data_IF_905088224064
#
_entry.id   IF_905088224064
#
_cell.length_a   1.000
_cell.length_b   1.000
_cell.length_c   1.000
_cell.angle_alpha   90.00
_cell.angle_beta   90.00
_cell.angle_gamma   90.00
#
_symmetry.space_group_name_H-M   'P 1'
#
loop_
_entity.id
_entity.type
_entity.pdbx_description
1 polymer ?
#
# COMPACT_ATOMS: atom_id res chain seq x y z
N UNK A 1 6.87 -14.50 2.35
CA UNK A 1 7.99 -15.68 2.54
C UNK A 1 9.61 -15.25 1.78
N UNK A 2 10.70 -14.66 2.32
CA UNK A 2 11.71 -14.08 1.57
C UNK A 2 12.58 -15.11 1.23
N UNK A 3 13.14 -15.48 -0.58
CA UNK A 3 14.11 -16.13 -0.82
C UNK A 3 15.11 -15.46 -0.96
N UNK A 4 16.53 -16.29 -1.17
CA UNK A 4 18.06 -15.50 -1.56
C UNK A 4 18.01 -15.90 -2.66
N UNK A 5 18.59 -14.87 -3.58
CA UNK A 5 18.56 -14.66 -5.00
C UNK A 5 20.21 -14.47 -5.12
N UNK A 6 21.59 -15.23 -5.95
CA UNK A 6 22.58 -14.70 -5.88
C UNK A 6 22.58 -13.42 -7.12
N UNK A 7 23.24 -12.88 -6.88
CA UNK A 7 23.65 -11.54 -8.26
C UNK A 7 25.15 -11.20 -8.41
N UNK A 8 25.29 -10.84 -9.55
CA UNK A 8 27.01 -10.09 -9.74
C UNK A 8 26.74 -9.20 -10.06
N UNK A 9 27.35 -8.10 -9.50
CA UNK A 9 27.24 -6.38 -9.92
C UNK A 9 28.60 -6.42 -11.22
N UNK A 10 28.30 -4.72 -11.50
CA UNK A 10 29.26 -4.45 -12.51
C UNK A 10 31.02 -4.71 -12.50
N UNK A 11 31.31 -5.06 -11.52
CA UNK A 11 32.98 -5.21 -10.91
C UNK A 11 32.79 -6.29 -10.55
N UNK A 12 31.97 -7.32 -11.14
CA UNK A 12 32.67 -8.85 -10.65
C UNK A 12 32.34 -9.22 -9.48
N UNK A 13 31.84 -8.83 -8.53
CA UNK A 13 31.58 -8.66 -7.39
C UNK A 13 30.31 -9.20 -7.16
N UNK A 14 30.22 -10.58 -6.20
CA UNK A 14 29.06 -11.67 -5.76
C UNK A 14 28.59 -10.40 -4.74
N UNK A 15 26.84 -10.74 -5.01
CA UNK A 15 25.95 -10.10 -3.50
C UNK A 15 25.36 -11.39 -3.59
N UNK A 16 24.35 -11.56 -1.87
CA UNK A 16 23.27 -12.39 -1.91
C UNK A 16 22.73 -11.70 -1.59
N UNK A 17 21.07 -11.54 -1.82
CA UNK A 17 19.93 -10.14 -1.66
C UNK A 17 19.02 -11.10 -1.05
N UNK A 18 18.31 -10.78 -0.31
CA UNK A 18 17.25 -11.36 0.58
C UNK A 18 16.06 -10.32 -0.33
N UNK A 19 15.32 -11.31 -1.07
CA UNK A 19 13.92 -10.93 -2.19
C UNK A 19 13.17 -11.31 -1.14
N UNK A 20 12.36 -10.33 -0.64
CA UNK A 20 10.92 -10.26 0.10
C UNK A 20 10.30 -10.50 -0.93
N UNK A 21 9.87 -11.91 -1.36
CA UNK A 21 8.25 -12.13 -2.10
C UNK A 21 7.10 -11.34 -1.59
N UNK A 22 7.37 -10.18 -1.48
CA UNK A 22 5.80 -9.34 -1.73
C UNK A 22 4.77 -9.27 -2.60
N UNK A 23 4.47 -10.19 -2.40
CA UNK A 23 2.89 -10.46 -2.94
C UNK A 23 2.06 -9.66 -2.95
N UNK A 24 2.43 -8.86 -3.85
CA UNK A 24 1.06 -8.01 -3.94
C UNK A 24 0.04 -8.51 -4.77
N UNK A 25 -1.07 -9.21 -4.12
CA UNK A 25 -2.62 -9.58 -4.22
C UNK A 25 -3.24 -8.29 -4.25
N UNK A 26 -3.55 -7.36 -5.03
CA UNK A 26 -4.86 -6.41 -4.79
C UNK A 26 -5.89 -6.92 -4.88
N UNK A 27 -6.91 -6.70 -4.07
CA UNK A 27 -8.18 -7.42 -3.99
C UNK A 27 -8.90 -6.57 -5.18
N UNK A 28 -9.65 -6.65 -6.02
CA UNK A 28 -10.47 -6.05 -6.87
C UNK A 28 -11.82 -5.52 -6.16
N UNK A 29 -11.24 -4.61 -5.30
CA UNK A 29 -12.31 -3.94 -4.46
C UNK A 29 -13.70 -3.77 -5.29
N UNK A 30 -13.55 -3.06 -6.80
CA UNK A 30 -15.21 -2.46 -7.34
C UNK A 30 -15.64 -3.53 -7.46
N UNK A 31 -15.04 -5.02 -7.61
CA UNK A 31 -16.05 -6.32 -7.65
C UNK A 31 -16.78 -6.48 -6.92
N UNK A 32 -16.72 -6.17 -5.30
CA UNK A 32 -16.88 -6.41 -3.88
C UNK A 32 -18.68 -5.63 -4.02
N UNK A 33 -19.64 -6.86 -3.36
CA UNK A 33 -20.64 -5.72 -2.87
C UNK A 33 -20.81 -5.27 -1.93
N UNK A 34 -21.25 -4.54 -0.86
CA UNK A 34 -21.26 -4.15 0.43
C UNK A 34 -21.24 -4.35 1.48
N UNK A 35 -21.61 -5.99 1.31
CA UNK A 35 -21.16 -6.97 2.92
C UNK A 35 -19.54 -7.53 1.97
N UNK A 36 -19.09 -8.24 1.42
CA UNK A 36 -17.62 -8.44 1.11
C UNK A 36 -16.78 -7.07 1.55
N UNK A 37 -17.21 -6.08 1.04
CA UNK A 37 -16.21 -5.01 1.56
C UNK A 37 -16.37 -4.68 2.70
N UNK A 38 -17.48 -4.72 3.51
CA UNK A 38 -17.78 -4.58 5.01
C UNK A 38 -16.54 -5.89 5.89
N UNK A 39 -16.49 -6.97 5.24
CA UNK A 39 -16.21 -7.89 5.79
C UNK A 39 -14.40 -7.84 5.78
N UNK A 40 -13.90 -7.68 4.42
CA UNK A 40 -12.44 -7.19 3.79
C UNK A 40 -12.37 -5.96 4.78
N UNK A 41 -12.81 -4.57 5.07
CA UNK A 41 -12.66 -3.74 5.91
C UNK A 41 -12.38 -3.90 7.36
N UNK A 42 -13.12 -5.08 7.77
CA UNK A 42 -12.79 -5.90 9.31
C UNK A 42 -11.46 -6.63 9.33
N UNK A 43 -11.33 -7.20 8.50
CA UNK A 43 -9.89 -8.30 8.31
C UNK A 43 -9.20 -7.27 8.68
N UNK A 44 -9.04 -5.98 7.56
CA UNK A 44 -8.07 -5.29 7.62
C UNK A 44 -7.57 -4.61 8.69
N UNK A 45 -8.56 -4.14 9.53
CA UNK A 45 -8.50 -3.28 10.19
C UNK A 45 -7.50 -4.43 12.09
N UNK A 46 -8.53 -5.40 11.56
CA UNK A 46 -7.90 -6.41 12.64
C UNK A 46 -6.65 -6.67 12.43
N UNK A 47 -6.01 -7.05 11.23
CA UNK A 47 -4.38 -7.31 10.63
C UNK A 47 -3.94 -6.60 10.99
N UNK A 48 -3.86 -4.99 10.73
CA UNK A 48 -3.20 -3.81 11.37
C UNK A 48 -2.94 -4.08 12.71
N UNK A 49 -4.29 -3.75 13.43
CA UNK A 49 -4.16 -3.87 14.98
C UNK A 49 -3.31 -4.96 15.38
N UNK A 50 -3.16 -5.90 15.11
CA UNK A 50 -2.25 -7.00 15.19
C UNK A 50 -1.08 -6.52 15.38
N UNK A 51 -0.93 -6.00 13.71
CA UNK A 51 0.59 -5.98 13.37
C UNK A 51 1.07 -4.83 13.85
N UNK A 52 0.42 -3.62 14.73
CA UNK A 52 0.94 -2.66 15.43
C UNK A 52 0.94 -3.01 16.85
N UNK A 53 0.41 -3.90 17.24
CA UNK A 53 0.48 -4.09 18.82
C UNK A 53 2.03 -5.40 18.62
N UNK A 54 1.60 -5.73 17.96
CA UNK A 54 3.15 -6.59 17.89
C UNK A 54 4.73 -5.87 17.50
N UNK A 55 4.71 -5.25 17.00
CA UNK A 55 5.49 -4.37 16.14
C UNK A 55 6.35 -2.80 17.12
N UNK A 56 5.19 -2.65 17.78
CA UNK A 56 6.06 -1.65 19.15
C UNK A 56 6.33 -2.33 20.22
N UNK A 57 4.95 -3.52 20.76
CA UNK A 57 5.18 -4.14 21.93
C UNK A 57 4.52 -3.15 23.09
N UNK A 58 4.13 -1.83 22.62
CA UNK A 58 3.13 -1.44 23.58
C UNK A 58 1.62 -1.43 22.94
N UNK A 59 1.74 -2.44 23.11
CA UNK A 59 -0.37 -3.05 23.15
C UNK A 59 -1.17 -1.93 24.25
N UNK A 60 -0.64 -2.04 25.20
CA UNK A 60 -1.56 -1.49 26.27
C UNK A 60 -1.51 0.12 26.55
N UNK A 61 -0.60 0.33 26.20
CA UNK A 61 -0.42 1.81 25.81
C UNK A 61 -1.05 2.47 24.96
N UNK A 62 -1.26 1.64 23.71
CA UNK A 62 -1.76 1.98 22.25
C UNK A 62 -3.38 2.12 22.94
N UNK A 63 -3.49 1.03 23.42
CA UNK A 63 -5.04 0.77 24.06
C UNK A 63 -5.67 1.79 24.93
N UNK A 64 -4.72 2.19 25.39
CA UNK A 64 -5.25 3.30 26.54
C UNK A 64 -5.51 4.70 25.77
N UNK A 65 -4.46 5.01 24.81
CA UNK A 65 -4.51 6.11 24.28
C UNK A 65 -5.91 6.07 23.42
N UNK A 66 -6.33 5.27 22.47
CA UNK A 66 -7.81 4.96 22.04
C UNK A 66 -8.80 5.41 22.91
N UNK A 67 -8.68 4.40 23.99
CA UNK A 67 -9.95 4.22 24.88
C UNK A 67 -11.25 3.61 24.37
N UNK A 68 -12.30 4.49 24.62
CA UNK A 68 -13.25 3.09 24.65
C UNK A 68 -14.22 4.11 23.93
N UNK A 69 -13.82 5.29 23.27
CA UNK A 69 -15.05 6.31 22.70
C UNK A 69 -14.57 5.73 21.15
N UNK A 70 -15.56 5.97 20.09
CA UNK A 70 -15.54 6.35 18.82
C UNK A 70 -14.57 7.63 18.20
N UNK A 71 -14.20 8.29 19.02
CA UNK A 71 -13.14 9.45 18.25
C UNK A 71 -12.43 9.20 17.40
N UNK A 72 -11.62 7.92 17.61
CA UNK A 72 -10.46 7.81 16.94
C UNK A 72 -11.43 6.68 15.28
N UNK A 73 -12.62 6.49 15.56
CA UNK A 73 -12.79 5.67 14.45
C UNK A 73 -13.71 6.76 13.34
N UNK A 74 -14.09 7.94 14.02
CA UNK A 74 -13.98 9.14 13.12
C UNK A 74 -13.72 9.85 13.06
N UNK A 75 -12.15 9.72 13.26
CA UNK A 75 -10.84 10.40 13.19
C UNK A 75 -10.54 9.78 11.37
N UNK A 76 -10.31 8.61 11.66
CA UNK A 76 -10.42 7.71 10.57
C UNK A 76 -10.90 8.05 9.24
N UNK A 77 -11.99 7.92 9.74
CA UNK A 77 -12.91 7.83 8.73
C UNK A 77 -12.83 9.41 7.57
N UNK A 78 -12.99 10.35 8.60
CA UNK A 78 -12.74 11.75 8.40
C UNK A 78 -11.39 11.63 7.68
N UNK A 79 -10.05 11.75 7.74
CA UNK A 79 -8.77 11.37 7.02
C UNK A 79 -9.46 10.45 6.01
N UNK A 80 -9.62 9.49 6.09
CA UNK A 80 -10.33 8.35 4.57
C UNK A 80 -10.28 9.39 3.61
N UNK A 81 -12.01 9.97 4.09
CA UNK A 81 -12.60 11.31 3.15
C UNK A 81 -11.71 11.87 2.55
N UNK A 82 -11.15 12.48 2.95
CA UNK A 82 -9.94 13.83 3.16
C UNK A 82 -8.87 13.18 1.82
N UNK A 83 -8.42 12.25 1.77
CA UNK A 83 -7.18 11.28 1.32
C UNK A 83 -7.74 10.99 0.09
N UNK A 84 -9.31 10.40 0.04
CA UNK A 84 -9.72 10.03 -1.16
C UNK A 84 -9.72 10.94 -1.85
N UNK A 85 -10.87 12.21 -1.57
CA UNK A 85 -10.79 13.65 -2.42
C UNK A 85 -9.33 14.56 -2.63
N UNK A 86 -8.71 14.26 -1.80
CA UNK A 86 -7.07 14.36 -2.21
C UNK A 86 -6.37 13.39 -3.65
N UNK A 87 -6.55 12.24 -3.56
CA UNK A 87 -5.95 11.38 -4.89
C UNK A 87 -6.86 11.47 -5.76
N UNK A 88 -7.77 11.42 -6.15
CA UNK A 88 -8.73 12.62 -7.01
C UNK A 88 -8.32 13.32 -8.10
N UNK A 89 -7.73 14.70 -6.62
CA UNK A 89 -7.16 15.90 -7.30
C UNK A 89 -6.13 15.47 -7.73
N UNK A 90 -4.89 14.75 -7.39
CA UNK A 90 -3.74 14.39 -7.72
C UNK A 90 -3.61 13.53 -9.20
N UNK A 91 -4.52 12.81 -9.22
CA UNK A 91 -4.84 12.14 -10.14
C UNK A 91 -5.50 13.14 -11.68
N UNK A 92 -6.49 13.44 -11.22
CA UNK A 92 -6.55 14.97 -12.40
C UNK A 92 -5.51 15.81 -13.00
N UNK A 93 -4.12 16.28 -12.28
CA UNK A 93 -3.16 17.01 -12.11
C UNK A 93 -2.13 16.30 -12.74
N UNK A 94 -2.32 14.57 -12.60
CA UNK A 94 -1.27 14.04 -13.64
C UNK A 94 -1.88 13.65 -14.36
N UNK A 95 -3.24 13.29 -14.77
CA UNK A 95 -3.75 13.85 -16.44
C UNK A 95 -3.34 14.62 -17.59
N UNK A 96 -3.69 16.12 -16.36
CA UNK A 96 -3.15 17.06 -17.55
C UNK A 96 -2.04 17.27 -17.70
N UNK A 97 -1.22 17.40 -16.69
CA UNK A 97 0.27 16.86 -17.23
C UNK A 97 0.55 15.98 -18.46
N UNK A 98 -0.03 14.70 -18.42
CA UNK A 98 0.40 13.89 -19.47
C UNK A 98 -0.30 14.70 -21.05
N UNK A 99 -1.66 15.33 -20.85
CA UNK A 99 -1.86 15.68 -22.22
C UNK A 99 -1.18 16.92 -21.98
N UNK A 100 -0.90 17.60 -22.09
CA UNK A 100 0.06 18.14 -21.86
C UNK A 100 1.40 18.33 -22.36
N UNK A 101 1.74 17.34 -22.18
CA UNK A 101 2.89 16.23 -22.40
C UNK A 101 4.25 16.81 -22.13
N UNK A 102 3.85 17.19 -20.35
CA UNK A 102 4.96 17.61 -19.52
C UNK A 102 5.48 16.25 -18.80
N UNK A 103 4.42 15.40 -18.67
CA UNK A 103 4.71 13.85 -18.02
C UNK A 103 4.63 13.07 -19.41
N UNK A 104 5.06 12.10 -19.56
CA UNK A 104 4.77 10.53 -20.12
C UNK A 104 4.10 9.57 -19.26
N UNK A 105 2.59 8.90 -19.54
CA UNK A 105 2.09 8.30 -19.14
C UNK A 105 2.42 6.75 -19.63
N UNK A 106 3.27 6.04 -18.79
CA UNK A 106 3.76 4.58 -19.38
C UNK A 106 3.25 3.78 -18.53
N UNK A 107 2.93 2.68 -19.16
CA UNK A 107 2.34 1.29 -18.86
C UNK A 107 3.22 0.52 -18.19
N UNK A 108 2.43 -0.65 -17.58
CA UNK A 108 3.71 -1.53 -16.86
C UNK A 108 4.23 -2.38 -17.58
N UNK A 109 3.68 -2.62 -18.64
CA UNK A 109 4.22 -3.23 -20.07
C UNK A 109 5.08 -2.21 -21.00
N UNK A 110 5.12 -1.20 -20.57
CA UNK A 110 6.41 -0.26 -21.02
C UNK A 110 7.13 -0.06 -19.78
N UNK A 111 7.37 -0.23 -18.53
CA UNK A 111 8.20 -0.34 -17.56
C UNK A 111 9.05 -2.00 -17.79
N UNK A 112 8.17 -2.96 -17.82
CA UNK A 112 9.03 -3.98 -17.81
C UNK A 112 9.68 -4.25 -19.47
N UNK A 113 9.71 -3.47 -20.42
CA UNK A 113 10.33 -3.75 -21.74
C UNK A 113 11.83 -2.67 -21.38
N UNK A 114 11.93 -2.02 -20.57
CA UNK A 114 13.03 -1.71 -20.06
C UNK A 114 14.53 -2.54 -19.66
N UNK A 115 13.77 -3.78 -18.87
CA UNK A 115 14.02 -4.40 -17.91
C UNK A 115 14.55 -5.62 -18.88
N UNK A 116 14.05 -5.91 -20.11
CA UNK A 116 14.10 -6.75 -21.24
C UNK A 116 15.46 -7.24 -22.13
N UNK A 117 16.38 -5.76 -21.93
CA UNK A 117 17.63 -5.61 -22.81
C UNK A 117 18.56 -6.71 -22.03
#
# INVERSE_FOLDING_TARGET
MCSWAGTTGPFGRHFYVRQLRDMKLSPEIELMDAELLGEYAALCGWILARAHAKASGLALEISGYLGSSDAMAEAIVAYSNGYADQVERDYDAFVAACRSGRLEARTDADMAADFRV
#
